data_IF_031103492219
#
_entry.id   IF_031103492219
#
_cell.length_a   1.000
_cell.length_b   1.000
_cell.length_c   1.000
_cell.angle_alpha   90.00
_cell.angle_beta   90.00
_cell.angle_gamma   90.00
#
_symmetry.space_group_name_H-M   'P 1'
#
loop_
_entity.id
_entity.type
_entity.pdbx_description
1 polymer ?
#
# COMPACT_ATOMS: atom_id res chain seq x y z
N UNK A 1 17.72 -10.91 -3.72
CA UNK A 1 15.89 -11.02 -3.61
C UNK A 1 15.87 -9.39 -4.15
N UNK A 2 14.75 -9.63 -5.09
CA UNK A 2 14.17 -7.37 -5.69
C UNK A 2 13.91 -7.02 -3.92
N UNK A 3 14.12 -5.40 -4.42
CA UNK A 3 13.20 -4.70 -3.50
C UNK A 3 11.75 -4.83 -2.95
N UNK A 4 11.19 -4.86 -2.22
CA UNK A 4 9.82 -4.95 -2.10
C UNK A 4 9.11 -4.52 -1.14
N UNK A 5 7.69 -4.09 -1.63
CA UNK A 5 6.95 -3.41 -0.86
C UNK A 5 6.68 -3.59 0.39
N UNK A 6 7.44 -3.18 1.67
CA UNK A 6 7.07 -3.54 2.74
C UNK A 6 6.33 -3.46 4.12
N UNK A 7 6.34 -1.99 4.12
CA UNK A 7 5.19 -1.07 4.76
C UNK A 7 4.41 -0.36 4.09
N UNK A 8 3.42 0.84 4.91
CA UNK A 8 2.78 1.31 5.11
C UNK A 8 2.90 2.15 6.57
N UNK A 9 3.15 3.77 6.25
CA UNK A 9 3.02 4.35 7.72
C UNK A 9 1.69 5.20 7.55
N UNK A 10 0.75 5.53 8.71
CA UNK A 10 -0.49 5.90 9.10
C UNK A 10 -0.46 6.37 10.52
N UNK A 11 -0.64 7.59 9.90
CA UNK A 11 -0.31 8.94 11.39
C UNK A 11 -2.08 8.77 12.16
N UNK A 12 -2.16 8.50 13.03
CA UNK A 12 -3.22 7.88 14.10
C UNK A 12 -3.27 9.21 15.01
N UNK A 13 -4.35 9.47 15.80
CA UNK A 13 -4.64 9.93 17.00
C UNK A 13 -4.65 8.75 18.12
N UNK A 14 -5.15 7.86 17.96
CA UNK A 14 -5.61 6.73 18.41
C UNK A 14 -4.47 5.46 17.98
N UNK A 15 -3.05 5.37 17.70
CA UNK A 15 -2.28 3.60 16.87
C UNK A 15 -3.12 2.63 17.64
N UNK A 16 -3.06 2.53 18.60
CA UNK A 16 -3.55 1.23 19.19
C UNK A 16 -4.86 1.00 19.38
N UNK A 17 -6.43 2.08 19.38
CA UNK A 17 -7.58 1.67 18.78
C UNK A 17 -7.49 1.27 17.35
N UNK A 18 -6.78 1.86 16.70
CA UNK A 18 -6.55 1.47 14.93
C UNK A 18 -5.81 0.29 14.84
N UNK A 19 -5.13 -0.44 15.35
CA UNK A 19 -4.67 -1.63 15.28
C UNK A 19 -5.77 -2.78 16.09
N UNK A 20 -6.21 -2.19 16.90
CA UNK A 20 -7.63 -3.23 17.59
C UNK A 20 -8.54 -3.07 16.59
N UNK A 21 -9.26 -2.05 15.71
CA UNK A 21 -10.19 -2.49 14.68
C UNK A 21 -9.57 -2.92 13.45
N UNK A 22 -7.73 -2.98 12.96
CA UNK A 22 -7.65 -3.89 11.97
C UNK A 22 -7.62 -5.33 12.33
N UNK A 23 -7.29 -5.82 13.49
CA UNK A 23 -7.32 -6.77 14.15
C UNK A 23 -8.84 -7.80 14.54
N UNK A 24 -9.32 -6.82 14.76
CA UNK A 24 -10.98 -7.60 14.78
C UNK A 24 -11.82 -7.70 13.34
N UNK A 25 -11.53 -6.29 12.40
CA UNK A 25 -12.11 -6.82 11.07
C UNK A 25 -11.56 -7.43 10.44
N UNK A 26 -10.18 -7.54 10.48
CA UNK A 26 -9.52 -8.48 9.17
C UNK A 26 -8.42 -9.54 9.49
N UNK A 27 -8.62 -9.40 10.68
CA UNK A 27 -7.37 -10.73 11.34
C UNK A 27 -6.22 -10.55 11.11
N UNK A 28 -5.92 -9.00 11.02
CA UNK A 28 -4.54 -8.76 11.24
C UNK A 28 -4.15 -8.93 12.29
N UNK A 29 -2.64 -9.34 12.38
CA UNK A 29 -1.81 -9.43 14.26
C UNK A 29 -1.49 -8.36 14.24
N UNK A 30 -1.65 -7.88 15.13
CA UNK A 30 -0.84 -6.90 15.76
C UNK A 30 0.31 -7.53 16.50
N UNK A 31 1.74 -6.37 16.17
CA UNK A 31 2.78 -7.62 16.33
C UNK A 31 3.13 -6.64 17.51
N UNK A 32 3.03 -4.98 18.07
CA UNK A 32 3.31 -4.29 19.05
C UNK A 32 2.97 -2.86 19.43
N UNK A 33 3.21 -1.96 20.19
CA UNK A 33 3.01 -1.46 20.88
C UNK A 33 4.23 -0.80 21.70
N UNK A 34 5.06 0.53 20.87
CA UNK A 34 6.29 0.87 21.64
C UNK A 34 5.37 1.77 22.73
N UNK A 35 6.87 2.24 23.30
CA UNK A 35 6.64 3.61 24.38
C UNK A 35 6.38 4.61 24.00
N UNK A 36 6.37 5.16 22.83
CA UNK A 36 5.81 6.20 21.97
C UNK A 36 4.35 6.31 21.66
N UNK A 37 3.83 5.07 22.21
CA UNK A 37 2.15 4.67 21.68
C UNK A 37 2.06 4.55 20.12
N UNK A 38 3.10 4.63 19.72
CA UNK A 38 2.94 3.74 18.33
C UNK A 38 2.29 2.15 18.17
N UNK A 39 1.74 1.76 16.93
CA UNK A 39 1.36 0.46 17.19
C UNK A 39 1.95 -0.14 15.96
N UNK A 40 1.69 -1.49 15.62
CA UNK A 40 2.22 -1.86 14.17
C UNK A 40 0.98 -3.48 14.19
N UNK A 41 0.93 -3.17 12.96
CA UNK A 41 0.16 -4.78 12.45
C UNK A 41 0.56 -5.40 11.30
N UNK A 42 0.67 -5.99 11.26
CA UNK A 42 1.17 -7.28 10.02
C UNK A 42 0.23 -8.09 9.20
N UNK A 43 0.24 -8.29 7.83
CA UNK A 43 -0.73 -9.50 7.68
C UNK A 43 0.57 -10.52 6.96
N UNK A 44 1.82 -10.40 7.51
CA UNK A 44 2.60 -11.65 7.64
C UNK A 44 3.85 -11.35 6.23
N UNK A 45 3.19 -10.28 5.28
CA UNK A 45 4.15 -9.84 4.29
C UNK A 45 4.46 -7.84 4.15
N UNK A 46 3.67 -7.22 4.60
CA UNK A 46 3.61 -6.27 4.92
C UNK A 46 3.21 -5.82 6.29
N UNK A 47 3.69 -4.61 6.60
CA UNK A 47 3.42 -3.98 8.18
C UNK A 47 2.67 -2.75 8.13
N UNK A 48 1.97 -2.51 8.60
CA UNK A 48 0.99 -0.68 8.96
C UNK A 48 1.60 -0.37 9.93
N UNK A 49 2.44 0.37 10.25
CA UNK A 49 3.32 1.30 11.06
C UNK A 49 2.39 1.95 11.11
N UNK A 50 1.32 1.77 12.68
CA UNK A 50 0.46 3.18 13.02
C UNK A 50 1.14 4.42 13.83
N UNK A 51 1.39 5.50 13.44
CA UNK A 51 2.36 6.57 14.02
C UNK A 51 1.19 7.42 15.12
N UNK A 52 1.98 7.42 16.42
CA UNK A 52 1.36 8.25 17.19
C UNK A 52 1.74 9.94 16.37
N UNK A 53 0.58 10.68 16.17
CA UNK A 53 0.61 12.20 16.15
C UNK A 53 0.89 12.94 17.38
N UNK A 54 2.08 13.36 17.23
CA UNK A 54 2.72 14.19 18.50
C UNK A 54 3.18 15.57 18.58
N UNK A 55 2.20 16.36 17.87
CA UNK A 55 2.30 17.90 17.40
C UNK A 55 0.76 18.04 16.63
N UNK A 56 0.01 19.32 17.18
CA UNK A 56 -0.80 19.41 16.60
C UNK A 56 -0.57 19.73 14.63
N UNK A 57 0.81 20.05 15.19
CA UNK A 57 1.96 21.09 13.64
C UNK A 57 2.23 19.78 12.96
N UNK A 58 1.99 18.46 13.70
CA UNK A 58 1.88 17.44 12.89
C UNK A 58 0.85 16.90 11.92
N UNK A 59 1.29 16.65 10.53
CA UNK A 59 0.37 16.29 9.54
C UNK A 59 -0.93 15.47 10.13
N UNK A 60 -2.29 16.13 9.55
CA UNK A 60 -2.94 15.35 10.05
C UNK A 60 -3.31 13.99 9.88
N UNK A 61 -4.06 12.98 10.69
CA UNK A 61 -4.32 11.75 10.84
C UNK A 61 -4.47 11.08 8.82
N UNK A 62 -3.88 10.60 8.55
CA UNK A 62 -3.59 9.62 7.57
C UNK A 62 -2.74 9.11 7.05
N UNK A 63 -2.68 8.16 5.72
CA UNK A 63 -1.34 7.94 5.49
C UNK A 63 -0.36 8.78 4.87
N UNK A 64 0.62 8.32 5.86
CA UNK A 64 2.00 9.03 5.22
C UNK A 64 3.05 9.46 4.68
N UNK A 65 3.59 7.92 4.40
CA UNK A 65 4.38 7.16 3.67
C UNK A 65 4.25 5.45 3.65
N UNK A 66 5.08 5.16 2.30
CA UNK A 66 5.29 3.22 2.32
C UNK A 66 6.60 3.23 1.94
N UNK A 67 7.23 2.02 2.34
CA UNK A 67 8.77 1.98 2.16
C UNK A 67 8.84 0.91 1.25
N UNK A 68 9.78 0.99 0.74
CA UNK A 68 10.63 -0.47 0.44
C UNK A 68 11.85 -1.08 1.22
N UNK A 69 11.47 -2.71 1.18
CA UNK A 69 12.64 -3.50 1.83
C UNK A 69 13.25 -4.35 1.51
N UNK A 70 14.88 -4.23 1.41
CA UNK A 70 15.84 -4.64 0.25
C UNK A 70 16.83 -5.43 1.34
N UNK A 71 17.79 -5.78 0.39
CA UNK A 71 18.89 -6.97 1.08
C UNK A 71 19.78 -5.45 1.22
N UNK A 72 20.63 -5.73 2.35
CA UNK A 72 21.32 -5.03 2.62
C UNK A 72 22.48 -4.70 1.73
N UNK A 73 22.87 -6.04 1.35
CA UNK A 73 23.90 -6.06 -0.21
C UNK A 73 23.79 -5.12 -1.52
N UNK A 74 22.65 -4.66 -1.32
CA UNK A 74 21.63 -4.12 -2.36
C UNK A 74 21.98 -2.67 -2.71
N UNK A 75 22.01 -2.42 -1.20
CA UNK A 75 21.42 -0.61 -0.25
C UNK A 75 22.75 0.44 -1.34
N UNK A 76 23.77 -0.06 -1.65
CA UNK A 76 24.80 1.05 -1.99
C UNK A 76 24.33 1.12 -3.61
N UNK A 77 24.16 0.20 -4.31
CA UNK A 77 23.86 -0.18 -5.68
C UNK A 77 22.48 0.87 -5.89
N UNK A 78 21.52 0.76 -4.87
CA UNK A 78 20.40 1.28 -4.95
C UNK A 78 20.89 3.01 -4.95
N UNK A 79 20.64 3.32 -3.82
CA UNK A 79 21.41 4.71 -3.61
C UNK A 79 22.68 5.50 -4.99
N UNK A 80 23.18 4.64 -5.54
CA UNK A 80 23.79 5.11 -6.32
C UNK A 80 22.49 5.07 -7.42
N UNK A 81 21.90 4.16 -7.87
CA UNK A 81 20.32 4.94 -8.77
C UNK A 81 19.81 5.50 -8.50
N UNK A 82 19.43 6.23 -7.71
CA UNK A 82 18.74 7.18 -6.93
C UNK A 82 19.60 8.86 -6.98
N UNK A 83 20.42 8.42 -6.84
CA UNK A 83 21.71 9.82 -7.34
C UNK A 83 21.55 10.44 -8.80
N UNK A 84 21.43 9.03 -9.91
CA UNK A 84 20.68 9.68 -11.45
C UNK A 84 19.90 10.46 -11.12
N UNK A 85 18.48 10.49 -10.40
CA UNK A 85 17.63 11.11 -10.49
C UNK A 85 17.43 12.50 -9.93
N UNK A 86 18.54 12.90 -9.16
CA UNK A 86 18.72 13.62 -8.39
C UNK A 86 18.30 14.05 -6.83
N UNK A 87 18.49 12.62 -6.50
CA UNK A 87 17.27 11.79 -4.92
C UNK A 87 18.87 11.86 -4.11
N UNK A 88 18.57 12.75 -2.54
CA UNK A 88 20.11 12.03 -2.12
C UNK A 88 19.10 11.43 -0.81
N UNK A 89 19.01 10.38 -0.21
CA UNK A 89 18.16 9.65 0.68
C UNK A 89 18.78 10.52 1.78
N UNK A 90 18.33 11.09 2.86
CA UNK A 90 18.35 10.93 4.05
C UNK A 90 17.97 10.07 5.40
N UNK A 91 19.30 9.85 5.76
CA UNK A 91 19.50 8.65 7.09
C UNK A 91 18.69 9.28 8.38
N UNK A 92 17.14 9.63 9.09
CA UNK A 92 17.29 9.69 9.92
C UNK A 92 17.94 9.64 11.30
N UNK A 93 18.35 8.49 11.05
CA UNK A 93 19.59 7.63 12.23
C UNK A 93 20.42 7.51 12.09
N UNK A 94 21.39 8.16 11.40
CA UNK A 94 22.42 8.46 11.55
C UNK A 94 23.31 9.23 12.92
N UNK A 95 22.26 9.85 12.50
CA UNK A 95 22.53 11.14 14.05
C UNK A 95 22.05 10.80 15.26
N UNK A 96 20.91 10.06 15.14
CA UNK A 96 20.54 9.60 16.92
C UNK A 96 20.67 8.09 16.93
N UNK A 97 22.12 7.70 17.57
CA UNK A 97 22.68 6.40 17.98
C UNK A 97 22.09 5.58 19.04
N UNK A 98 20.73 6.37 19.55
CA UNK A 98 20.12 5.45 20.69
C UNK A 98 18.73 5.00 19.70
N UNK A 99 18.39 5.58 18.85
CA UNK A 99 17.21 4.75 18.15
C UNK A 99 17.51 3.55 17.84
N UNK A 100 18.17 2.43 18.42
CA UNK A 100 18.74 1.24 18.26
C UNK A 100 18.14 0.19 17.29
N UNK A 101 18.13 0.58 15.92
CA UNK A 101 17.84 -0.39 15.12
C UNK A 101 18.39 -1.41 14.54
N UNK A 102 18.25 -2.12 14.14
CA UNK A 102 19.70 -3.37 13.73
C UNK A 102 19.42 -3.00 12.14
N UNK A 103 18.59 -2.44 11.73
CA UNK A 103 18.73 -2.27 10.30
C UNK A 103 18.67 -0.96 9.63
N UNK A 104 19.32 -0.64 8.65
CA UNK A 104 19.34 0.83 7.83
C UNK A 104 17.75 1.23 7.51
N UNK A 105 17.85 2.34 7.56
CA UNK A 105 16.63 2.86 7.13
C UNK A 105 16.98 4.39 6.47
N UNK A 106 16.58 4.58 5.38
CA UNK A 106 16.88 5.89 4.54
C UNK A 106 15.35 6.36 4.08
N UNK A 107 15.21 8.04 4.13
CA UNK A 107 14.00 8.04 4.10
C UNK A 107 14.03 9.11 3.00
N UNK A 108 13.47 8.92 1.63
CA UNK A 108 13.73 9.57 0.36
C UNK A 108 12.39 10.40 0.05
N UNK A 109 12.38 11.16 -1.24
CA UNK A 109 11.27 11.74 -1.95
C UNK A 109 11.49 11.10 -3.43
N UNK A 110 10.70 10.62 -4.19
CA UNK A 110 10.41 10.13 -5.24
C UNK A 110 10.55 11.47 -6.26
N UNK A 111 10.74 11.50 -7.48
CA UNK A 111 10.91 12.71 -8.54
C UNK A 111 10.05 13.58 -8.54
N UNK A 112 8.67 13.37 -8.03
CA UNK A 112 7.47 13.95 -7.85
C UNK A 112 7.35 14.51 -6.21
N UNK A 113 7.73 13.89 -5.32
CA UNK A 113 7.70 14.61 -4.17
C UNK A 113 7.54 13.61 -3.27
N UNK A 114 6.62 12.92 -3.45
CA UNK A 114 6.46 11.75 -2.44
C UNK A 114 7.20 10.86 -1.34
N UNK A 115 6.66 10.89 -0.10
CA UNK A 115 7.44 10.54 0.51
C UNK A 115 7.57 9.24 0.75
N UNK A 116 8.87 8.28 0.67
CA UNK A 116 8.57 6.53 1.05
C UNK A 116 10.36 6.42 1.42
N UNK A 117 9.87 5.51 2.50
CA UNK A 117 11.18 5.17 3.17
C UNK A 117 12.11 3.81 2.23
N UNK A 118 13.25 3.49 2.58
CA UNK A 118 14.29 2.24 2.56
C UNK A 118 14.63 1.90 3.43
N UNK A 119 14.16 0.41 3.90
CA UNK A 119 14.68 -0.28 4.57
C UNK A 119 15.73 -1.67 4.53
N UNK A 120 16.64 -1.91 5.16
CA UNK A 120 16.96 -3.45 4.83
C UNK A 120 16.49 -4.15 5.88
N UNK A 121 15.50 -3.89 6.92
CA UNK A 121 14.65 -4.81 7.72
C UNK A 121 13.52 -4.23 7.80
N UNK A 122 12.89 -4.77 8.85
CA UNK A 122 11.47 -4.69 9.23
C UNK A 122 11.41 -4.52 10.70
N UNK A 123 10.87 -3.42 10.73
CA UNK A 123 10.70 -3.36 12.32
C UNK A 123 9.97 -4.47 13.08
N UNK A 124 10.79 -5.46 13.81
CA UNK A 124 9.53 -6.17 15.17
C UNK A 124 10.13 -5.68 16.18
N UNK A 125 8.94 -4.94 16.71
CA UNK A 125 8.76 -4.56 18.25
C UNK A 125 8.85 -5.75 18.94
N UNK A 126 9.22 -6.70 19.28
CA UNK A 126 9.80 -7.99 20.40
C UNK A 126 11.24 -7.98 20.25
N UNK A 127 11.93 -7.41 18.99
CA UNK A 127 13.25 -7.48 19.72
C UNK A 127 14.09 -8.00 18.45
N UNK A 128 13.58 -8.31 17.11
CA UNK A 128 14.42 -8.67 16.10
C UNK A 128 14.06 -8.17 14.63
N UNK A 129 15.55 -8.25 13.64
CA UNK A 129 14.81 -8.05 12.48
C UNK A 129 13.84 -9.46 12.20
N UNK A 130 12.22 -9.05 11.33
CA UNK A 130 11.47 -9.53 11.07
C UNK A 130 12.23 -10.58 9.91
N UNK A 131 12.50 -11.79 9.81
CA UNK A 131 13.17 -12.30 9.19
C UNK A 131 12.45 -12.21 7.32
N UNK A 132 13.16 -11.79 6.59
CA UNK A 132 12.54 -11.71 4.77
C UNK A 132 12.53 -13.05 4.56
N UNK A 133 12.81 -14.32 5.38
CA UNK A 133 12.72 -15.54 4.79
C UNK A 133 10.85 -15.97 4.76
N UNK A 134 10.39 -14.88 6.08
CA UNK A 134 8.93 -15.55 6.00
C UNK A 134 8.06 -15.11 5.10
N UNK A 135 8.31 -15.01 4.49
CA UNK A 135 7.65 -14.30 2.75
C UNK A 135 6.05 -15.00 3.34
N UNK A 136 5.04 -14.27 3.02
CA UNK A 136 4.31 -14.69 2.70
C UNK A 136 4.10 -15.57 1.32
N UNK A 137 4.50 -17.00 1.40
CA UNK A 137 4.50 -17.29 0.96
C UNK A 137 3.30 -18.34 0.59
N UNK A 138 2.77 -18.57 -0.87
CA UNK A 138 1.77 -18.91 -1.58
C UNK A 138 0.35 -19.57 -0.09
N UNK A 139 0.52 -19.25 0.83
CA UNK A 139 -0.43 -19.52 2.30
C UNK A 139 -1.36 -18.38 1.84
N UNK A 140 -1.41 -17.40 1.92
CA UNK A 140 -1.85 -16.13 1.93
C UNK A 140 -3.02 -15.78 1.33
N UNK A 141 -2.74 -16.35 0.16
CA UNK A 141 -3.87 -15.84 -1.16
C UNK A 141 -4.86 -17.09 -0.99
N UNK A 142 -6.13 -16.23 -0.54
CA UNK A 142 -7.17 -16.74 -0.58
C UNK A 142 -8.27 -17.44 0.73
N UNK A 143 -6.86 -17.31 2.03
CA UNK A 143 -7.29 -17.57 3.16
C UNK A 143 -7.45 -17.16 3.85
N UNK A 144 -7.10 -15.48 3.95
CA UNK A 144 -7.39 -14.28 4.76
C UNK A 144 -6.93 -13.18 4.20
N UNK A 145 -7.79 -12.17 4.95
CA UNK A 145 -7.19 -10.62 4.38
C UNK A 145 -5.80 -10.25 3.75
N UNK A 146 -5.12 -9.89 2.95
CA UNK A 146 -4.12 -9.64 3.20
C UNK A 146 -3.98 -8.20 2.33
N UNK A 147 -3.07 -7.44 2.74
CA UNK A 147 -2.45 -6.19 2.12
C UNK A 147 -1.61 -6.42 0.50
N UNK A 148 -2.24 -5.80 -0.59
CA UNK A 148 -2.01 -5.66 -2.03
C UNK A 148 -1.55 -4.65 -2.54
N UNK A 149 -2.38 -4.08 -2.00
CA UNK A 149 -2.83 -2.44 -2.80
C UNK A 149 -2.33 -1.24 -2.51
N UNK A 150 -1.80 -0.81 -3.24
CA UNK A 150 -1.64 0.95 -2.76
C UNK A 150 -1.62 2.24 -3.87
N UNK A 151 -2.22 3.20 -3.88
CA UNK A 151 -2.61 3.44 -4.90
C UNK A 151 -2.11 5.21 -4.48
N UNK A 152 -1.51 6.08 -5.57
CA UNK A 152 -1.00 7.33 -5.60
C UNK A 152 -1.41 7.88 -6.36
N UNK A 153 -1.85 9.16 -6.39
CA UNK A 153 -1.41 10.81 -7.48
C UNK A 153 -0.71 11.54 -7.33
N UNK A 154 -0.42 11.02 -9.22
CA UNK A 154 0.65 12.02 -9.61
C UNK A 154 -0.10 12.68 -10.65
N UNK A 155 1.08 13.91 -11.13
CA UNK A 155 0.94 14.61 -12.28
C UNK A 155 1.79 13.82 -13.42
N UNK A 156 2.79 12.92 -12.92
CA UNK A 156 3.27 12.61 -13.92
C UNK A 156 3.89 10.88 -13.66
N UNK A 157 3.03 9.91 -14.16
CA UNK A 157 2.61 8.19 -13.81
C UNK A 157 3.63 7.93 -14.48
N UNK A 158 4.31 8.31 -15.54
CA UNK A 158 5.34 7.42 -16.58
C UNK A 158 6.30 7.88 -15.97
N UNK A 159 7.22 8.64 -14.92
CA UNK A 159 8.09 9.49 -14.70
C UNK A 159 8.79 8.23 -13.33
N UNK A 160 7.23 8.51 -12.58
CA UNK A 160 7.22 7.58 -11.48
C UNK A 160 7.32 6.13 -11.57
N UNK A 161 7.06 5.57 -13.03
CA UNK A 161 6.66 4.34 -12.89
C UNK A 161 8.29 4.22 -13.69
N UNK A 162 8.72 4.59 -14.72
CA UNK A 162 10.11 4.87 -14.39
C UNK A 162 10.93 4.38 -13.37
N UNK A 163 11.16 5.19 -12.98
CA UNK A 163 11.82 5.86 -11.64
C UNK A 163 11.68 4.39 -10.63
N UNK A 164 10.82 3.91 -9.91
CA UNK A 164 10.19 2.58 -9.51
C UNK A 164 10.56 1.36 -10.13
N UNK A 165 10.39 1.66 -11.20
CA UNK A 165 11.54 0.27 -12.38
C UNK A 165 12.37 -0.11 -12.47
N UNK A 166 13.39 1.25 -12.23
CA UNK A 166 14.71 1.19 -13.08
C UNK A 166 15.21 1.56 -11.55
N UNK A 167 14.72 1.59 -10.02
CA UNK A 167 15.39 2.04 -8.64
C UNK A 167 14.48 0.34 -7.81
N UNK A 168 13.91 0.14 -8.29
CA UNK A 168 13.45 -1.06 -7.24
C UNK A 168 13.00 -2.42 -7.91
N UNK A 169 13.05 -2.77 -9.48
CA UNK A 169 12.87 -3.59 -10.09
C UNK A 169 11.27 -3.70 -10.39
N UNK A 170 10.56 -2.57 -9.95
CA UNK A 170 9.02 -3.09 -10.28
C UNK A 170 8.83 -3.29 -11.80
N UNK A 171 7.66 -3.98 -11.99
CA UNK A 171 7.55 -4.68 -13.20
C UNK A 171 5.86 -3.52 -13.60
N UNK A 172 5.94 -3.12 -14.55
CA UNK A 172 4.79 -2.47 -15.06
C UNK A 172 3.88 -3.69 -15.62
N UNK A 173 2.25 -3.64 -14.74
CA UNK A 173 1.09 -4.68 -15.01
C UNK A 173 0.09 -4.02 -15.98
N UNK A 174 0.12 -2.77 -16.37
CA UNK A 174 -1.17 -2.11 -17.05
C UNK A 174 -1.03 -0.77 -17.39
N UNK A 175 -1.60 -0.22 -17.77
CA UNK A 175 -1.94 1.38 -18.03
C UNK A 175 -3.23 1.35 -18.73
N UNK A 176 -4.14 2.36 -18.29
CA UNK A 176 -5.48 2.91 -18.89
C UNK A 176 -5.82 4.58 -18.66
N UNK A 177 -6.15 5.36 -19.24
CA UNK A 177 -6.31 6.71 -19.14
C UNK A 177 -5.12 7.60 -18.62
N UNK A 178 -4.04 7.57 -18.60
CA UNK A 178 -2.77 7.95 -17.75
C UNK A 178 -2.54 7.37 -16.43
N UNK A 179 -2.96 6.30 -15.92
CA UNK A 179 -3.12 5.61 -15.00
C UNK A 179 -2.03 4.07 -15.33
N UNK A 180 -1.19 4.50 -14.55
CA UNK A 180 -0.53 3.01 -14.65
C UNK A 180 -0.25 2.37 -13.43
N UNK A 181 -0.24 0.65 -13.83
CA UNK A 181 0.06 -0.08 -12.59
C UNK A 181 0.83 -0.75 -12.53
N UNK A 182 1.90 -0.82 -11.45
CA UNK A 182 3.11 -1.48 -11.11
C UNK A 182 2.84 -2.34 -10.20
N UNK A 183 3.90 -3.77 -10.40
CA UNK A 183 3.85 -4.58 -9.00
C UNK A 183 5.99 -4.98 -8.59
N UNK A 184 5.51 -5.31 -7.44
CA UNK A 184 6.97 -5.61 -6.98
C UNK A 184 6.85 -7.34 -7.01
N UNK A 185 5.24 -7.87 -7.38
CA UNK A 185 5.11 -9.38 -7.74
C UNK A 185 4.36 -9.37 -6.21
N UNK A 186 3.99 -8.95 -5.70
CA UNK A 186 3.06 -9.12 -4.58
C UNK A 186 1.80 -7.94 -4.31
N UNK A 187 2.51 -6.44 -4.00
CA UNK A 187 1.76 -5.51 -3.96
C UNK A 187 1.31 -4.98 -5.20
N UNK A 188 0.38 -4.55 -5.38
CA UNK A 188 -0.17 -3.98 -7.02
C UNK A 188 0.09 -2.17 -6.65
N UNK A 189 0.49 -1.50 -7.33
CA UNK A 189 1.01 -0.13 -6.77
C UNK A 189 0.36 0.50 -8.31
N UNK A 190 -0.78 1.46 -8.02
CA UNK A 190 -1.70 1.94 -8.95
C UNK A 190 -0.66 3.25 -8.82
N UNK A 191 -0.02 3.99 -9.76
CA UNK A 191 0.37 5.39 -10.31
C UNK A 191 -0.96 5.95 -10.83
N UNK A 192 -1.64 6.75 -10.39
CA UNK A 192 -3.43 7.80 -11.03
C UNK A 192 -2.71 8.78 -11.30
N UNK A 193 -2.97 9.14 -12.78
CA UNK A 193 -2.83 10.27 -12.68
C UNK A 193 -4.13 11.73 -12.02
N UNK A 194 -3.77 12.17 -11.83
CA UNK A 194 -4.42 13.68 -11.44
C UNK A 194 -5.25 14.35 -12.39
N UNK A 195 -6.39 13.72 -12.89
CA UNK A 195 -7.33 14.20 -14.00
C UNK A 195 -8.15 15.85 -13.09
N UNK A 196 -7.70 16.12 -11.57
CA UNK A 196 -7.92 17.32 -11.06
C UNK A 196 -7.15 17.77 -10.38
N UNK A 197 -6.79 19.20 -11.10
CA UNK A 197 -5.23 20.03 -10.11
C UNK A 197 -5.66 19.97 -8.81
N UNK A 198 -6.96 20.09 -7.97
CA UNK A 198 -7.29 19.92 -6.48
C UNK A 198 -7.48 18.92 -6.22
N UNK A 199 -7.01 17.62 -6.88
CA UNK A 199 -6.66 16.68 -6.30
C UNK A 199 -5.73 16.07 -5.49
N UNK A 200 -5.49 15.61 -4.24
CA UNK A 200 -4.09 16.06 -4.16
C UNK A 200 -2.77 14.67 -4.67
N UNK A 201 -1.82 15.76 -4.40
CA UNK A 201 -0.54 14.87 -4.69
C UNK A 201 -0.21 13.85 -3.51
N UNK A 202 0.02 12.51 -4.12
CA UNK A 202 0.72 11.60 -2.92
C UNK A 202 -0.42 10.21 -2.70
N UNK A 203 0.05 9.75 -1.54
CA UNK A 203 -0.95 8.25 -1.43
C UNK A 203 -2.21 8.84 -1.07
N UNK A 204 -3.01 8.25 -1.84
CA UNK A 204 -4.36 8.59 -1.96
C UNK A 204 -5.11 7.27 -1.06
N UNK A 205 -5.09 6.22 -0.95
CA UNK A 205 -5.53 5.06 -0.41
C UNK A 205 -4.40 3.82 -0.69
N UNK A 206 -4.97 2.71 0.15
CA UNK A 206 -4.71 1.32 0.05
C UNK A 206 -5.67 0.42 -0.10
N UNK A 207 -5.10 -0.75 -0.25
CA UNK A 207 -6.24 -1.80 -0.12
C UNK A 207 -6.01 -3.39 0.46
N UNK A 208 -7.04 -3.99 1.01
CA UNK A 208 -6.55 -5.95 1.03
C UNK A 208 -7.24 -6.48 0.01
N UNK A 209 -6.74 -7.39 -0.60
CA UNK A 209 -7.20 -8.58 -1.12
C UNK A 209 -7.84 -9.36 -0.22
N UNK A 210 -8.91 -10.00 -0.24
CA UNK A 210 -9.84 -10.95 1.01
C UNK A 210 -10.78 -12.24 0.27
N UNK A 211 -10.77 -13.56 1.11
CA UNK A 211 -11.37 -14.30 0.62
C UNK A 211 -12.77 -14.05 0.05
N UNK A 212 -13.49 -14.28 -1.00
CA UNK A 212 -14.77 -13.86 -1.02
C UNK A 212 -15.73 -14.46 -0.19
N UNK A 213 -15.25 -15.32 0.39
CA UNK A 213 -16.16 -16.33 1.75
C UNK A 213 -16.36 -15.28 2.70
N UNK A 214 -14.94 -14.48 3.23
CA UNK A 214 -14.86 -13.58 4.28
C UNK A 214 -15.36 -12.20 3.75
N UNK A 215 -15.94 -11.98 2.81
CA UNK A 215 -16.72 -10.66 2.41
C UNK A 215 -17.58 -10.63 3.56
N UNK A 216 -18.66 -11.16 3.31
CA UNK A 216 -20.03 -10.74 4.30
C UNK A 216 -19.67 -10.22 5.45
N UNK A 217 -18.87 -11.17 6.06
CA UNK A 217 -18.29 -11.20 7.59
C UNK A 217 -17.25 -9.92 7.82
N UNK A 218 -16.87 -9.38 7.21
CA UNK A 218 -15.90 -8.16 6.68
C UNK A 218 -16.89 -6.79 6.83
N UNK A 219 -17.67 -7.08 5.90
CA UNK A 219 -18.93 -5.98 6.08
C UNK A 219 -19.81 -5.90 7.06
N UNK A 220 -20.04 -6.90 7.82
CA UNK A 220 -21.04 -7.29 9.10
C UNK A 220 -20.36 -6.19 10.19
N UNK A 221 -19.04 -6.76 10.04
CA UNK A 221 -17.97 -6.12 11.08
C UNK A 221 -17.59 -4.49 11.27
N UNK A 222 -17.83 -3.96 10.04
CA UNK A 222 -17.30 -2.87 9.33
C UNK A 222 -18.96 -2.25 9.20
N UNK A 223 -19.79 -2.23 9.22
CA UNK A 223 -20.98 -1.97 9.42
C UNK A 223 -21.28 -1.96 11.06
N UNK A 224 -21.28 -2.83 11.64
CA UNK A 224 -21.57 -2.88 12.98
C UNK A 224 -20.15 -1.33 13.89
N UNK A 225 -19.09 -1.33 13.23
CA UNK A 225 -18.24 0.01 13.92
C UNK A 225 -19.00 1.21 13.24
N UNK A 226 -19.86 1.17 12.28
CA UNK A 226 -20.08 2.61 11.63
C UNK A 226 -19.25 3.12 10.71
N UNK A 227 -19.09 1.82 9.82
CA UNK A 227 -18.25 2.30 8.62
C UNK A 227 -18.52 1.30 7.57
N UNK A 228 -19.79 1.40 7.07
CA UNK A 228 -20.44 0.61 5.95
C UNK A 228 -19.52 0.51 4.77
N UNK A 229 -18.85 -0.70 4.28
CA UNK A 229 -18.43 0.00 3.09
C UNK A 229 -19.08 -0.14 1.36
N UNK A 230 -18.90 1.11 0.57
CA UNK A 230 -19.45 0.75 -0.72
C UNK A 230 -19.11 0.12 -1.66
N UNK A 231 -19.68 -0.70 -2.68
CA UNK A 231 -19.81 -0.94 -3.75
C UNK A 231 -19.80 0.20 -5.04
N UNK A 232 -18.53 0.79 -5.51
CA UNK A 232 -19.10 1.69 -6.45
C UNK A 232 -19.36 1.75 -7.41
N UNK A 233 -19.55 -0.35 -8.02
CA UNK A 233 -20.89 -0.75 -8.93
C UNK A 233 -22.13 -0.06 -8.81
N UNK A 234 -22.56 -0.41 -7.84
CA UNK A 234 -24.18 0.39 -7.34
C UNK A 234 -23.95 1.54 -8.08
N UNK A 235 -23.16 2.70 -8.25
CA UNK A 235 -23.07 3.49 -8.66
C UNK A 235 -23.00 3.50 -10.57
N UNK A 236 -22.61 2.90 -10.91
CA UNK A 236 -21.73 2.80 -12.03
C UNK A 236 -21.94 1.31 -12.88
N UNK A 237 -23.62 0.67 -13.58
CA UNK A 237 -23.53 -0.72 -13.88
C UNK A 237 -22.91 -1.31 -14.87
N UNK A 238 -22.40 -0.45 -15.62
CA UNK A 238 -21.44 -0.29 -17.21
C UNK A 238 -19.98 -0.61 -16.48
N UNK A 239 -19.58 -0.63 -15.50
CA UNK A 239 -18.20 -1.05 -14.82
C UNK A 239 -18.52 -3.15 -14.86
N UNK A 240 -17.82 -3.19 -15.82
CA UNK A 240 -17.70 -5.18 -15.49
C UNK A 240 -16.20 -5.59 -15.23
N UNK A 241 -15.92 -5.42 -13.67
CA UNK A 241 -15.02 -5.89 -13.14
C UNK A 241 -15.07 -7.60 -13.11
N UNK A 242 -14.26 -8.51 -12.97
CA UNK A 242 -13.99 -9.95 -12.74
C UNK A 242 -14.27 -10.22 -11.22
N UNK A 243 -14.10 -9.50 -10.60
CA UNK A 243 -13.87 -9.11 -9.24
C UNK A 243 -14.56 -7.57 -8.50
N UNK A 244 -14.85 -8.18 -7.18
CA UNK A 244 -15.50 -7.13 -6.31
C UNK A 244 -14.46 -5.77 -6.03
N UNK A 245 -14.26 -5.10 -5.89
CA UNK A 245 -13.75 -3.95 -5.17
C UNK A 245 -14.58 -2.55 -4.61
N UNK A 246 -14.64 -2.92 -3.50
CA UNK A 246 -15.59 -2.29 -2.57
C UNK A 246 -14.39 -1.26 -1.76
N UNK A 247 -15.09 0.14 -1.52
CA UNK A 247 -14.07 1.25 -0.55
C UNK A 247 -14.87 0.97 1.03
N UNK A 248 -13.88 1.37 1.88
CA UNK A 248 -14.07 1.26 2.71
C UNK A 248 -13.36 2.39 3.54
N UNK A 249 -13.43 2.83 4.84
CA UNK A 249 -12.56 3.37 5.99
C UNK A 249 -12.81 3.00 6.90
N UNK A 250 -11.17 3.08 7.63
CA UNK A 250 -11.31 3.33 9.06
C UNK A 250 -11.52 4.03 9.68
N UNK A 251 -11.47 3.87 11.45
CA UNK A 251 -11.83 4.62 12.39
C UNK A 251 -11.19 6.34 12.41
N UNK A 252 -10.26 6.28 11.59
CA UNK A 252 -9.21 7.96 12.00
C UNK A 252 -9.90 8.55 10.17
N UNK A 253 -10.34 7.68 9.22
CA UNK A 253 -10.98 8.07 7.97
C UNK A 253 -10.44 7.75 7.15
N UNK A 254 -9.10 7.15 7.04
CA UNK A 254 -8.30 6.44 5.85
C UNK A 254 -8.77 5.88 4.93
N UNK A 255 -9.33 6.10 3.97
CA UNK A 255 -9.60 4.92 2.67
C UNK A 255 -8.96 3.82 2.63
N UNK A 256 -9.44 2.29 2.80
CA UNK A 256 -8.69 1.29 1.91
C UNK A 256 -9.65 0.86 0.62
N UNK A 257 -9.42 -0.16 -0.18
CA UNK A 257 -10.21 -0.74 -1.36
C UNK A 257 -10.17 -2.10 -1.04
N UNK A 258 -11.31 -2.87 -0.60
CA UNK A 258 -11.81 -4.55 -0.73
C UNK A 258 -12.00 -5.32 -1.68
N UNK A 259 -10.51 -5.71 -2.35
CA UNK A 259 -10.63 -6.72 -3.65
C UNK A 259 -11.05 -8.34 -3.23
N UNK A 260 -11.98 -8.93 -3.71
CA UNK A 260 -11.79 -10.65 -3.95
C UNK A 260 -10.95 -10.89 -4.78
N UNK A 261 -9.98 -10.76 -5.62
CA UNK A 261 -8.75 -11.04 -6.85
C UNK A 261 -7.84 -10.34 -6.33
N UNK A 262 -6.71 -10.41 -7.25
CA UNK A 262 -5.89 -9.66 -7.71
C UNK A 262 -6.54 -8.78 -9.04
N UNK A 263 -6.22 -7.56 -9.53
CA UNK A 263 -6.80 -7.16 -10.85
C UNK A 263 -5.69 -7.72 -11.92
N UNK A 264 -6.49 -8.39 -12.83
CA UNK A 264 -5.77 -8.60 -14.41
C UNK A 264 -6.40 -7.33 -15.32
N UNK A 265 -5.30 -6.71 -15.32
CA UNK A 265 -5.54 -5.47 -16.27
C UNK A 265 -5.82 -6.38 -18.29
N UNK A 266 -5.26 -7.36 -18.33
CA UNK A 266 -5.77 -8.05 -19.70
C UNK A 266 -6.95 -8.67 -19.87
N UNK A 267 -7.06 -9.21 -18.30
CA UNK A 267 -9.08 -10.10 -18.26
C UNK A 267 -10.02 -9.29 -18.26
N UNK A 268 -9.23 -7.95 -17.75
CA UNK A 268 -10.53 -6.26 -17.74
C UNK A 268 -10.37 -6.27 -19.00
N UNK A 269 -9.35 -5.60 -19.74
CA UNK A 269 -9.17 -5.63 -21.00
C UNK A 269 -10.36 -6.10 -21.72
N UNK A 270 -10.25 -7.67 -22.08
CA UNK A 270 -10.95 -8.82 -22.65
C UNK A 270 -12.05 -8.35 -22.10
N UNK A 271 -13.04 -8.64 -21.16
CA UNK A 271 -14.49 -8.71 -20.87
C UNK A 271 -14.84 -6.98 -21.49
N UNK A 272 -13.96 -5.85 -21.49
CA UNK A 272 -14.31 -4.60 -21.85
C UNK A 272 -14.68 -4.88 -23.16
N UNK A 273 -14.11 -5.70 -24.10
CA UNK A 273 -13.84 -5.54 -25.17
C UNK A 273 -14.87 -6.69 -25.96
N UNK A 274 -15.00 -7.67 -25.53
CA UNK A 274 -16.19 -8.15 -25.69
C UNK A 274 -17.47 -7.90 -25.29
N UNK A 275 -17.40 -7.14 -24.48
CA UNK A 275 -18.69 -6.27 -23.84
C UNK A 275 -19.00 -5.44 -25.08
N UNK A 276 -18.35 -4.73 -25.23
CA UNK A 276 -18.53 -3.83 -26.32
C UNK A 276 -18.87 -3.81 -27.70
N UNK A 277 -18.36 -5.61 -28.42
CA UNK A 277 -18.20 -5.60 -29.76
C UNK A 277 -19.93 -6.21 -29.43
N UNK A 278 -20.17 -6.77 -28.33
CA UNK A 278 -21.71 -7.05 -28.33
C UNK A 278 -22.92 -5.81 -28.36
N UNK A 279 -22.72 -4.67 -27.74
CA UNK A 279 -23.36 -4.00 -27.97
C UNK A 279 -23.30 -3.03 -29.10
N UNK A 280 -22.69 -3.28 -30.06
CA UNK A 280 -22.69 -2.74 -31.43
C UNK A 280 -23.73 -3.86 -32.11
N UNK A 281 -24.93 -3.60 -32.75
CA UNK A 281 -25.70 -4.32 -33.58
C UNK A 281 -25.28 -4.68 -34.81
N UNK A 282 -25.43 -6.18 -34.78
CA UNK A 282 -24.77 -6.46 -36.54
C UNK A 282 -25.81 -6.14 -37.58
N UNK A 283 -24.80 -5.13 -38.17
CA UNK A 283 -25.56 -4.27 -39.37
C UNK A 283 -26.18 -5.62 -40.60
#
# INVERSE_FOLDING_TARGET
MGARIGHIAIFSENPSNLAKFYGEVFGIKVTGVDDLGNAWVTDGYMDIALLRRRSPSAPKAGINHFGFTIDPAERPALLAKMKKYGIEPYSPYVDAPEAHRPYAEDAVKDPMGNRFDVSTGMKDVRGGPASIEGGATELAQGQRPVIRHIALFSDDTEKLAQFYGECFGMKRTGESKGDIWITDGWVDFALLSRKRPTAPQGIHHWGFTIPGESRGDIYTKLTAKGFPPSDPRAEDPTIDRPYVEDKGHDIDGNRFDLTTAKRDMDEEKRRTNERLSNLVPAK
#
